data_IF_573088813451
#
_entry.id   IF_573088813451
#
_cell.length_a   1.000
_cell.length_b   1.000
_cell.length_c   1.000
_cell.angle_alpha   90.00
_cell.angle_beta   90.00
_cell.angle_gamma   90.00
#
_symmetry.space_group_name_H-M   'P 1'
#
loop_
_entity.id
_entity.type
_entity.pdbx_description
1 polymer ?
#
# COMPACT_ATOMS: atom_id res chain seq x y z
N UNK A 1 58.59 22.99 35.57
CA UNK A 1 57.93 23.64 36.98
C UNK A 1 56.99 23.92 36.64
N UNK A 2 55.77 23.81 37.71
CA UNK A 2 55.87 22.44 38.98
C UNK A 2 54.36 22.69 38.67
N UNK A 3 53.70 21.43 38.65
CA UNK A 3 53.06 21.15 40.57
C UNK A 3 51.62 21.85 40.82
N UNK A 4 50.82 21.42 41.19
CA UNK A 4 50.22 19.74 41.16
C UNK A 4 48.90 20.19 41.40
N UNK A 5 48.04 19.44 41.69
CA UNK A 5 46.52 18.57 41.98
C UNK A 5 46.48 18.50 42.92
N UNK A 6 45.43 18.70 44.31
CA UNK A 6 44.98 17.44 45.29
C UNK A 6 43.41 18.44 46.05
N UNK A 7 43.09 17.44 46.30
CA UNK A 7 42.70 16.21 46.87
C UNK A 7 41.18 15.22 46.72
N UNK A 8 41.06 13.93 46.69
CA UNK A 8 40.29 12.81 47.03
C UNK A 8 40.10 12.82 48.39
N UNK A 9 38.59 12.05 48.83
CA UNK A 9 38.41 11.41 50.01
C UNK A 9 37.60 11.31 50.82
N UNK A 10 36.41 10.44 51.69
CA UNK A 10 36.39 9.11 51.61
C UNK A 10 35.24 8.88 52.44
N UNK A 11 34.52 7.66 52.12
CA UNK A 11 33.84 6.46 52.80
C UNK A 11 33.66 6.88 54.42
N UNK A 12 32.64 6.08 54.54
CA UNK A 12 31.92 4.74 55.51
C UNK A 12 30.37 4.96 55.32
N UNK A 13 29.94 3.37 55.40
CA UNK A 13 30.18 1.80 55.55
C UNK A 13 29.43 1.98 56.89
N UNK A 14 28.33 0.93 56.60
CA UNK A 14 28.03 -0.19 57.62
C UNK A 14 26.80 0.81 58.53
N UNK A 15 25.86 0.18 58.96
CA UNK A 15 25.17 -1.45 59.44
C UNK A 15 24.06 -1.90 59.35
N UNK A 16 23.63 -2.98 59.45
CA UNK A 16 22.52 -4.12 59.90
C UNK A 16 20.79 -3.56 59.92
N UNK A 17 20.16 -4.64 59.56
CA UNK A 17 19.33 -5.26 59.96
C UNK A 17 18.83 -5.40 61.79
N UNK A 18 17.66 -6.22 62.26
CA UNK A 18 16.91 -6.33 61.19
C UNK A 18 15.49 -6.56 62.48
N UNK A 19 14.53 -7.70 61.77
CA UNK A 19 12.95 -8.29 62.33
C UNK A 19 11.92 -7.13 62.53
N UNK A 20 10.49 -8.21 62.18
CA UNK A 20 9.96 -9.44 61.45
C UNK A 20 8.61 -9.25 62.17
N UNK A 21 7.93 -9.69 61.18
CA UNK A 21 6.17 -10.38 61.71
C UNK A 21 5.40 -10.49 60.40
N UNK A 22 5.21 -11.80 60.38
CA UNK A 22 4.63 -12.51 59.83
C UNK A 22 2.93 -12.45 59.62
N UNK A 23 2.41 -12.41 58.85
CA UNK A 23 1.08 -13.13 58.84
C UNK A 23 0.40 -13.83 57.30
N UNK A 24 0.60 -15.06 56.97
CA UNK A 24 -0.79 -15.36 56.42
C UNK A 24 -1.81 -15.00 55.84
N UNK A 25 -1.95 -15.78 54.10
CA UNK A 25 -3.43 -16.74 53.87
C UNK A 25 -3.44 -16.62 52.58
N UNK A 26 -3.44 -17.39 51.59
CA UNK A 26 -4.23 -18.13 50.73
C UNK A 26 -4.83 -17.52 49.27
N UNK A 27 -4.15 -18.29 48.10
CA UNK A 27 -4.47 -18.53 46.94
C UNK A 27 -5.50 -18.26 46.13
N UNK A 28 -5.09 -18.35 45.02
CA UNK A 28 -5.95 -18.55 43.79
C UNK A 28 -6.68 -18.25 43.02
N UNK A 29 -7.51 -17.28 41.89
CA UNK A 29 -8.21 -18.03 41.21
C UNK A 29 -8.17 -19.32 40.34
N UNK A 30 -8.90 -19.95 40.14
CA UNK A 30 -9.67 -20.73 39.40
C UNK A 30 -9.94 -20.51 37.72
N UNK A 31 -9.64 -21.67 36.69
CA UNK A 31 -9.88 -21.74 35.45
C UNK A 31 -11.38 -21.73 35.43
N UNK A 32 -12.03 -20.80 34.61
CA UNK A 32 -13.34 -21.15 33.81
C UNK A 32 -13.66 -22.25 33.13
N UNK A 33 -14.26 -23.19 33.49
CA UNK A 33 -14.37 -24.06 32.22
C UNK A 33 -16.12 -23.63 31.45
N UNK A 34 -15.83 -23.67 30.13
CA UNK A 34 -17.04 -23.11 29.21
C UNK A 34 -17.81 -24.68 29.23
N UNK A 35 -19.18 -24.17 29.18
CA UNK A 35 -20.30 -25.31 29.41
C UNK A 35 -20.52 -25.15 27.63
N UNK A 36 -20.95 -26.47 27.34
CA UNK A 36 -21.50 -27.17 25.92
C UNK A 36 -22.85 -26.79 26.01
N UNK A 37 -23.92 -26.21 25.07
CA UNK A 37 -25.00 -26.20 24.68
C UNK A 37 -25.59 -26.93 24.14
N UNK A 38 -26.02 -28.06 23.92
CA UNK A 38 -26.80 -28.92 22.90
C UNK A 38 -28.35 -27.93 22.69
N UNK A 39 -27.99 -26.91 21.72
CA UNK A 39 -29.66 -26.49 20.68
C UNK A 39 -29.56 -25.78 19.37
N UNK A 40 -28.39 -27.10 18.68
CA UNK A 40 -28.92 -26.84 17.22
C UNK A 40 -29.63 -27.69 16.13
N UNK A 41 -30.11 -29.14 17.45
CA UNK A 41 -30.29 -29.90 16.15
C UNK A 41 -31.93 -30.22 16.19
N UNK A 42 -32.95 -29.41 17.18
CA UNK A 42 -34.18 -28.86 16.81
C UNK A 42 -34.49 -27.38 15.76
N UNK A 43 -33.63 -26.98 15.34
CA UNK A 43 -33.75 -25.77 14.68
C UNK A 43 -33.29 -26.21 13.24
N UNK A 44 -32.72 -27.46 12.74
CA UNK A 44 -32.62 -28.28 11.91
C UNK A 44 -33.36 -28.77 11.11
N UNK A 45 -34.32 -29.51 12.07
CA UNK A 45 -35.47 -30.39 11.77
C UNK A 45 -37.03 -28.88 11.84
N UNK A 46 -36.83 -28.24 11.74
CA UNK A 46 -38.07 -27.40 11.40
C UNK A 46 -37.74 -26.33 10.03
N UNK A 47 -36.66 -26.55 9.49
CA UNK A 47 -36.01 -26.04 8.65
C UNK A 47 -36.63 -26.89 7.06
N UNK A 48 -36.14 -28.31 7.29
CA UNK A 48 -36.74 -29.24 6.56
C UNK A 48 -38.35 -29.50 6.26
N UNK A 49 -39.00 -29.22 7.22
CA UNK A 49 -40.70 -29.31 6.62
C UNK A 49 -40.98 -28.22 6.24
N UNK A 50 -40.55 -26.82 5.91
CA UNK A 50 -40.75 -25.59 5.28
C UNK A 50 -40.74 -25.99 3.68
N UNK A 51 -39.76 -26.95 3.38
CA UNK A 51 -38.82 -27.24 1.73
C UNK A 51 -40.13 -28.38 0.79
N UNK A 52 -40.53 -29.38 1.97
CA UNK A 52 -41.46 -30.06 1.48
C UNK A 52 -42.91 -29.88 1.71
N UNK A 53 -43.41 -28.50 1.56
CA UNK A 53 -44.76 -28.45 1.44
C UNK A 53 -45.07 -26.72 0.00
N UNK A 54 -44.26 -26.61 -0.26
CA UNK A 54 -44.44 -25.39 -1.39
C UNK A 54 -43.46 -26.28 -2.99
N UNK A 55 -42.77 -27.46 -3.24
CA UNK A 55 -42.69 -28.46 -4.00
C UNK A 55 -43.10 -28.34 -5.55
N UNK A 56 -44.74 -28.29 -4.89
CA UNK A 56 -45.80 -29.30 -5.73
C UNK A 56 -46.49 -28.26 -6.60
N UNK A 57 -46.33 -26.93 -6.72
CA UNK A 57 -47.33 -26.01 -7.27
C UNK A 57 -47.14 -25.14 -8.49
N UNK A 58 -45.59 -24.82 -8.61
CA UNK A 58 -44.73 -24.14 -9.55
C UNK A 58 -44.55 -24.77 -10.99
N UNK A 59 -44.56 -26.29 -10.87
CA UNK A 59 -44.65 -26.86 -12.23
C UNK A 59 -45.35 -26.71 -13.20
N UNK A 60 -46.99 -26.68 -12.81
CA UNK A 60 -47.56 -26.73 -14.24
C UNK A 60 -48.23 -25.48 -14.67
N UNK A 61 -47.54 -23.91 -13.91
CA UNK A 61 -47.86 -22.80 -14.69
C UNK A 61 -47.04 -22.37 -15.92
N UNK A 62 -45.78 -22.93 -15.91
CA UNK A 62 -44.92 -22.59 -16.69
C UNK A 62 -45.10 -22.89 -17.88
N UNK A 63 -45.57 -24.21 -17.92
CA UNK A 63 -45.97 -25.06 -19.50
C UNK A 63 -46.97 -24.11 -20.81
N UNK A 64 -48.06 -23.35 -19.89
CA UNK A 64 -48.30 -23.34 -20.80
C UNK A 64 -48.47 -21.23 -20.86
N UNK A 65 -47.25 -20.71 -20.40
CA UNK A 65 -46.89 -19.67 -20.83
C UNK A 65 -45.97 -19.50 -21.93
N UNK A 66 -45.07 -20.20 -22.05
CA UNK A 66 -43.81 -20.24 -23.21
C UNK A 66 -43.94 -20.98 -24.34
N UNK A 67 -45.59 -21.45 -24.48
CA UNK A 67 -45.67 -21.97 -25.96
C UNK A 67 -46.91 -21.67 -26.34
N UNK A 68 -47.52 -20.86 -26.48
CA UNK A 68 -48.58 -19.27 -27.08
C UNK A 68 -48.44 -18.01 -26.44
N UNK A 69 -47.45 -17.18 -26.97
CA UNK A 69 -47.48 -15.84 -27.52
C UNK A 69 -46.84 -15.80 -28.76
N UNK A 70 -47.80 -14.98 -29.77
CA UNK A 70 -47.30 -14.65 -31.28
C UNK A 70 -46.11 -13.63 -31.29
N UNK A 71 -45.39 -13.51 -32.35
CA UNK A 71 -44.19 -12.76 -32.12
C UNK A 71 -44.09 -11.43 -31.85
N UNK A 72 -43.87 -11.13 -30.76
CA UNK A 72 -43.89 -9.61 -30.36
C UNK A 72 -42.54 -9.39 -30.42
N UNK A 73 -42.49 -8.10 -30.65
CA UNK A 73 -41.73 -7.09 -31.73
C UNK A 73 -40.64 -6.60 -30.33
N UNK A 74 -39.42 -7.17 -31.09
CA UNK A 74 -38.23 -6.94 -30.12
C UNK A 74 -37.97 -5.67 -29.60
N UNK A 75 -38.52 -4.98 -28.67
CA UNK A 75 -38.18 -4.19 -27.08
C UNK A 75 -36.89 -4.34 -27.15
N UNK A 76 -36.03 -3.83 -27.66
CA UNK A 76 -34.54 -3.37 -27.27
C UNK A 76 -34.66 -3.24 -25.93
N UNK A 77 -33.81 -4.21 -25.27
CA UNK A 77 -33.45 -3.69 -23.66
C UNK A 77 -32.93 -2.39 -23.85
N UNK A 78 -33.54 -1.27 -22.58
CA UNK A 78 -32.86 -0.12 -22.64
C UNK A 78 -30.89 0.10 -22.69
N UNK A 79 -30.91 0.54 -23.23
CA UNK A 79 -29.08 0.61 -23.63
C UNK A 79 -28.72 1.03 -22.26
N UNK A 80 -28.24 0.43 -21.28
CA UNK A 80 -27.85 0.66 -20.04
C UNK A 80 -26.91 1.82 -20.71
N UNK A 81 -26.80 2.74 -20.61
CA UNK A 81 -25.96 4.21 -20.97
C UNK A 81 -24.57 4.18 -19.94
N UNK A 82 -23.55 3.54 -21.04
CA UNK A 82 -22.76 3.45 -20.96
C UNK A 82 -22.13 4.20 -19.69
N UNK A 83 -21.22 4.41 -18.25
CA UNK A 83 -21.11 5.45 -18.08
C UNK A 83 -20.55 5.61 -18.20
N UNK A 84 -20.20 7.11 -18.94
CA UNK A 84 -18.60 7.38 -19.34
C UNK A 84 -17.35 7.50 -18.33
N UNK A 85 -16.42 6.87 -18.73
CA UNK A 85 -15.37 6.11 -17.74
C UNK A 85 -14.83 7.46 -17.87
N UNK A 86 -14.38 7.76 -16.09
CA UNK A 86 -13.94 8.77 -15.63
C UNK A 86 -12.59 8.56 -15.60
N UNK A 87 -11.68 9.72 -16.19
CA UNK A 87 -10.66 9.48 -16.54
C UNK A 87 -9.83 10.74 -15.28
N UNK A 88 -8.49 10.24 -14.96
CA UNK A 88 -7.44 11.02 -14.22
C UNK A 88 -7.40 12.54 -14.96
N UNK A 89 -7.54 12.94 -15.84
CA UNK A 89 -7.37 13.73 -17.04
C UNK A 89 -8.82 14.84 -16.61
N UNK A 90 -9.77 14.08 -16.92
CA UNK A 90 -11.43 14.36 -16.59
C UNK A 90 -11.17 15.04 -15.19
N UNK A 91 -10.98 14.37 -14.39
CA UNK A 91 -11.23 14.62 -13.00
C UNK A 91 -9.92 16.33 -12.28
N UNK A 92 -8.51 16.06 -12.68
CA UNK A 92 -7.85 17.14 -12.73
C UNK A 92 -8.73 18.12 -13.05
N UNK A 93 -9.16 18.28 -14.74
CA UNK A 93 -9.73 19.32 -15.07
C UNK A 93 -11.25 19.75 -14.51
N UNK A 94 -11.61 19.06 -13.99
CA UNK A 94 -12.75 19.42 -13.23
C UNK A 94 -12.39 20.05 -12.09
N UNK A 95 -11.23 19.54 -11.11
CA UNK A 95 -10.85 20.23 -9.97
C UNK A 95 -9.83 21.96 -10.23
N UNK A 96 -9.35 21.91 -11.23
CA UNK A 96 -8.73 23.17 -11.77
C UNK A 96 -9.89 24.42 -11.70
N UNK A 97 -11.33 23.73 -12.42
CA UNK A 97 -11.86 25.10 -12.32
C UNK A 97 -12.57 25.52 -10.69
N UNK A 98 -12.06 24.95 -9.95
CA UNK A 98 -12.65 25.46 -8.03
C UNK A 98 -11.28 26.48 -7.54
N UNK A 99 -9.93 26.15 -8.11
CA UNK A 99 -8.99 27.32 -7.53
C UNK A 99 -8.41 27.42 -8.33
N UNK A 100 -7.06 28.65 -8.93
CA UNK A 100 -6.09 29.41 -9.34
C UNK A 100 -5.18 28.01 -9.33
N UNK A 101 -4.74 27.64 -10.58
CA UNK A 101 -4.10 26.40 -10.07
C UNK A 101 -3.42 26.41 -11.98
N UNK A 102 -2.00 25.34 -11.75
CA UNK A 102 -1.45 25.17 -12.72
C UNK A 102 -1.54 23.34 -13.05
N UNK A 103 -0.94 23.39 -14.11
CA UNK A 103 -0.25 21.32 -14.45
C UNK A 103 0.62 21.32 -13.61
N UNK A 104 1.05 20.29 -12.70
CA UNK A 104 2.32 19.93 -12.25
C UNK A 104 2.75 18.33 -12.66
N UNK A 105 4.16 18.70 -12.85
CA UNK A 105 4.88 17.41 -13.17
C UNK A 105 5.75 16.56 -12.17
N UNK A 106 5.78 17.70 -10.90
CA UNK A 106 6.39 17.34 -9.47
C UNK A 106 5.51 16.91 -8.59
N UNK A 107 4.21 17.31 -8.72
CA UNK A 107 3.34 16.39 -7.87
C UNK A 107 3.14 15.35 -8.52
N UNK A 108 3.50 14.30 -7.04
CA UNK A 108 3.15 12.81 -7.02
C UNK A 108 1.88 12.13 -6.59
N UNK A 109 1.65 10.74 -6.88
CA UNK A 109 0.86 10.25 -6.27
C UNK A 109 1.24 9.41 -4.85
N UNK A 110 0.97 9.44 -3.90
CA UNK A 110 1.25 8.37 -2.81
C UNK A 110 0.27 7.19 -2.37
N UNK A 111 -0.17 7.72 -3.54
CA UNK A 111 -1.62 6.00 -3.22
C UNK A 111 -1.45 4.73 -3.10
N UNK A 112 -0.71 3.66 -2.64
CA UNK A 112 -0.47 2.35 -2.89
C UNK A 112 -1.65 1.83 -3.07
N UNK A 113 -2.13 0.93 -4.29
CA UNK A 113 -3.54 0.13 -4.36
C UNK A 113 -3.18 -1.52 -4.84
N UNK A 114 -4.33 -2.43 -4.12
CA UNK A 114 -3.94 -3.69 -4.16
C UNK A 114 -5.30 -3.79 -5.58
N UNK A 115 -4.65 -3.70 -6.62
CA UNK A 115 -5.33 -3.39 -8.28
C UNK A 115 -6.46 -5.11 -7.78
N UNK A 116 -7.50 -5.29 -8.56
CA UNK A 116 -8.07 -6.52 -8.39
C UNK A 116 -7.45 -7.85 -9.27
N UNK A 117 -7.68 -8.62 -8.19
CA UNK A 117 -7.04 -10.08 -8.65
C UNK A 117 -5.77 -9.90 -7.81
N UNK A 118 -5.20 -9.37 -7.84
CA UNK A 118 -3.48 -9.10 -7.25
C UNK A 118 -3.94 -8.47 -5.93
N UNK A 119 -3.14 -9.69 -4.37
CA UNK A 119 -2.56 -9.63 -3.50
C UNK A 119 -1.29 -8.86 -2.84
N UNK A 120 -0.66 -7.78 -3.50
CA UNK A 120 0.09 -7.11 -3.16
C UNK A 120 -0.29 -5.50 -3.91
N UNK A 121 0.51 -4.64 -2.62
CA UNK A 121 0.50 -3.25 -3.05
C UNK A 121 0.94 -2.98 -4.16
N UNK A 122 0.41 -1.45 -4.90
CA UNK A 122 0.86 -1.47 -6.44
C UNK A 122 1.51 -0.16 -6.09
N UNK A 123 2.49 0.46 -6.51
CA UNK A 123 2.55 1.87 -6.67
C UNK A 123 3.01 2.45 -7.96
N UNK A 124 2.39 3.11 -8.93
CA UNK A 124 2.69 3.45 -10.04
C UNK A 124 4.04 4.35 -10.47
N UNK A 125 4.24 4.38 -11.84
CA UNK A 125 5.17 5.15 -12.24
C UNK A 125 4.43 6.81 -12.47
N UNK A 126 5.29 7.81 -11.69
CA UNK A 126 4.81 9.14 -11.58
C UNK A 126 4.73 9.81 -12.58
N UNK A 127 5.40 9.30 -13.91
CA UNK A 127 4.73 9.96 -15.01
C UNK A 127 3.34 9.28 -16.23
N UNK A 128 2.44 8.50 -14.92
CA UNK A 128 1.59 8.49 -15.03
C UNK A 128 0.51 9.37 -14.33
N UNK A 129 0.95 10.27 -13.73
CA UNK A 129 0.03 10.76 -12.28
C UNK A 129 -0.11 11.94 -13.33
N UNK A 130 -1.61 13.13 -13.29
CA UNK A 130 -1.90 13.96 -13.76
C UNK A 130 -1.95 14.88 -12.29
N UNK A 131 -1.75 15.79 -12.72
CA UNK A 131 -1.38 16.47 -11.42
C UNK A 131 -1.81 17.80 -11.25
N UNK A 132 -2.56 19.07 -10.46
CA UNK A 132 -2.35 20.25 -10.52
C UNK A 132 -1.39 20.55 -9.05
N UNK A 133 -1.26 21.80 -9.09
CA UNK A 133 -0.79 23.07 -7.73
C UNK A 133 -1.15 24.11 -7.79
N UNK A 134 -1.25 24.72 -6.94
CA UNK A 134 -1.56 26.02 -6.48
C UNK A 134 -1.21 26.40 -4.57
N UNK A 135 -0.73 27.83 -4.95
CA UNK A 135 -0.59 28.67 -3.74
C UNK A 135 -1.76 28.97 -3.41
N UNK A 136 -2.14 28.74 -2.10
CA UNK A 136 -3.37 29.73 -1.95
C UNK A 136 -3.16 30.44 -0.41
N UNK A 137 -3.65 31.07 -0.28
CA UNK A 137 -3.28 31.87 1.39
C UNK A 137 -3.74 30.75 2.39
N UNK A 138 -2.93 31.45 3.72
CA UNK A 138 -3.50 30.19 4.72
C UNK A 138 -5.03 29.74 4.71
N UNK A 139 -5.57 30.95 5.21
CA UNK A 139 -7.20 31.28 5.59
C UNK A 139 -7.91 30.75 4.38
N UNK A 140 -7.66 30.28 3.34
CA UNK A 140 -8.50 30.09 2.15
C UNK A 140 -8.13 28.73 2.14
N UNK A 141 -7.31 27.73 2.67
CA UNK A 141 -6.75 26.76 1.98
C UNK A 141 -7.67 25.77 2.64
N UNK A 142 -8.17 25.64 3.40
CA UNK A 142 -9.36 24.52 4.11
C UNK A 142 -10.38 24.70 3.14
N UNK A 143 -10.94 26.28 2.78
CA UNK A 143 -12.37 25.99 1.86
C UNK A 143 -11.78 25.92 0.13
N UNK A 144 -10.20 26.27 0.00
CA UNK A 144 -10.04 25.32 -1.04
C UNK A 144 -10.01 23.69 -1.45
N UNK A 145 -9.41 23.27 0.07
CA UNK A 145 -9.54 21.55 0.09
C UNK A 145 -11.30 21.19 0.12
N UNK A 146 -12.25 21.71 0.99
CA UNK A 146 -12.98 21.46 1.03
C UNK A 146 -13.88 21.36 -0.22
N UNK A 147 -13.96 22.80 -1.25
CA UNK A 147 -14.25 22.72 -2.86
C UNK A 147 -13.97 21.75 -3.67
N UNK A 148 -12.66 20.94 -3.69
CA UNK A 148 -12.35 19.92 -4.24
C UNK A 148 -12.75 18.86 -3.75
N UNK A 149 -12.76 18.85 -2.37
CA UNK A 149 -13.25 17.43 -1.97
C UNK A 149 -15.03 17.20 -2.48
N UNK A 150 -15.97 18.55 -2.41
CA UNK A 150 -17.69 18.14 -2.52
C UNK A 150 -17.13 17.79 -4.35
N UNK A 151 -16.50 18.69 -4.94
CA UNK A 151 -16.30 17.78 -6.53
C UNK A 151 -16.13 16.88 -6.91
N UNK A 152 -14.84 16.19 -5.73
CA UNK A 152 -14.84 14.50 -6.19
C UNK A 152 -16.00 13.65 -5.31
N UNK A 153 -16.27 14.12 -4.65
CA UNK A 153 -17.87 13.45 -3.89
C UNK A 153 -18.75 13.35 -4.41
N UNK A 154 -19.14 14.65 -5.01
CA UNK A 154 -20.04 14.76 -6.46
C UNK A 154 -20.12 13.71 -7.41
N UNK A 155 -18.81 13.27 -7.71
CA UNK A 155 -18.25 12.01 -8.61
C UNK A 155 -18.54 10.85 -8.52
N UNK A 156 -18.86 10.74 -7.11
CA UNK A 156 -18.58 9.37 -6.28
C UNK A 156 -17.33 8.45 -5.20
N UNK A 157 -16.64 9.73 -5.21
CA UNK A 157 -15.46 9.05 -4.90
C UNK A 157 -15.53 9.18 -3.25
N UNK A 158 -15.10 8.13 -2.86
CA UNK A 158 -15.01 7.29 -1.24
C UNK A 158 -13.81 8.34 -0.71
N UNK A 159 -13.91 9.24 0.32
CA UNK A 159 -12.73 10.02 0.84
C UNK A 159 -11.99 9.23 2.10
N UNK A 160 -10.91 8.89 2.38
CA UNK A 160 -9.91 8.72 3.09
C UNK A 160 -8.85 9.95 3.71
N UNK A 161 -9.19 10.09 4.76
CA UNK A 161 -8.33 11.27 5.05
C UNK A 161 -6.91 10.64 5.72
N UNK A 162 -6.15 10.39 5.42
CA UNK A 162 -4.93 9.74 5.69
C UNK A 162 -3.90 10.64 6.69
N UNK A 163 -3.33 11.82 7.22
CA UNK A 163 -3.53 12.41 7.91
C UNK A 163 -4.04 14.37 7.78
N UNK A 164 -4.50 14.55 9.31
CA UNK A 164 -5.60 15.40 9.23
C UNK A 164 -4.98 16.76 9.05
N UNK A 165 -3.64 16.79 9.30
CA UNK A 165 -2.96 18.25 9.14
C UNK A 165 -2.85 18.57 10.30
N UNK A 166 -3.37 18.44 11.47
CA UNK A 166 -3.83 18.93 12.94
C UNK A 166 -2.02 20.08 13.57
N UNK A 167 -1.93 20.54 13.79
CA UNK A 167 -0.49 21.49 14.45
C UNK A 167 0.49 21.90 13.20
N UNK A 168 -0.48 22.51 12.26
CA UNK A 168 0.51 23.00 10.93
C UNK A 168 1.20 21.87 10.18
N UNK A 169 0.98 20.30 10.42
CA UNK A 169 1.47 19.23 9.86
C UNK A 169 0.63 19.44 8.59
N UNK A 170 1.09 18.39 7.47
CA UNK A 170 0.65 18.72 6.25
C UNK A 170 -0.98 17.72 6.18
N UNK A 171 -1.27 18.09 5.29
CA UNK A 171 -2.77 17.52 5.32
C UNK A 171 -2.63 16.49 3.82
N UNK A 172 -3.48 15.18 4.12
CA UNK A 172 -3.50 14.31 2.82
C UNK A 172 -4.99 13.23 3.15
N UNK A 173 -5.62 13.54 2.10
CA UNK A 173 -6.55 12.27 1.94
C UNK A 173 -6.89 12.20 0.68
N UNK A 174 -6.94 10.71 0.40
CA UNK A 174 -6.95 10.14 -0.88
C UNK A 174 -8.44 10.04 -1.29
N UNK A 175 -9.00 9.47 -2.09
CA UNK A 175 -10.04 9.91 -2.71
C UNK A 175 -10.11 8.76 -4.23
N UNK A 176 -10.58 8.10 -3.58
CA UNK A 176 -10.94 6.24 -4.70
C UNK A 176 -12.10 6.06 -5.39
N UNK A 177 -12.40 6.67 -6.24
CA UNK A 177 -13.35 5.59 -7.40
C UNK A 177 -13.01 4.84 -8.27
N UNK A 178 -14.24 4.01 -8.72
CA UNK A 178 -13.96 2.88 -9.94
C UNK A 178 -12.81 2.98 -10.85
N UNK A 179 -12.85 3.97 -11.42
CA UNK A 179 -11.85 4.51 -12.62
C UNK A 179 -10.64 5.27 -12.15
N UNK A 180 -10.47 6.24 -11.18
CA UNK A 180 -9.75 6.77 -10.49
C UNK A 180 -9.15 7.03 -9.21
N UNK A 181 -8.28 7.07 -9.25
CA UNK A 181 -7.83 7.60 -7.51
C UNK A 181 -6.70 8.77 -7.18
N UNK A 182 -7.32 9.74 -6.55
CA UNK A 182 -6.64 11.06 -6.55
C UNK A 182 -6.18 11.20 -4.75
N UNK A 183 -5.46 11.74 -4.99
CA UNK A 183 -4.70 12.57 -3.45
C UNK A 183 -4.77 14.32 -3.38
N UNK A 184 -5.42 14.94 -2.40
CA UNK A 184 -4.85 15.78 -2.05
C UNK A 184 -3.83 15.98 -1.39
N UNK A 185 -3.06 16.92 -1.06
CA UNK A 185 -2.18 17.35 -0.11
C UNK A 185 -2.18 18.43 0.02
N UNK A 186 -2.34 19.10 0.88
CA UNK A 186 -1.80 20.56 1.64
C UNK A 186 -0.70 20.72 2.28
N UNK A 187 0.20 21.47 2.38
CA UNK A 187 1.96 21.74 2.51
C UNK A 187 2.15 23.49 2.80
N UNK A 188 2.34 23.40 3.77
CA UNK A 188 2.89 24.89 4.50
C UNK A 188 4.06 24.92 3.43
N UNK A 189 3.54 26.45 3.15
CA UNK A 189 5.32 26.65 2.46
C UNK A 189 6.05 27.69 3.63
N UNK A 190 7.53 26.76 3.59
CA UNK A 190 7.88 26.79 4.85
C UNK A 190 8.59 28.53 5.60
N UNK A 191 8.34 29.45 4.71
CA UNK A 191 8.29 31.11 4.85
C UNK A 191 7.86 32.08 5.05
N UNK A 192 7.08 32.12 5.68
CA UNK A 192 5.65 32.66 6.60
C UNK A 192 4.49 32.11 7.64
N UNK A 193 4.63 32.87 8.62
CA UNK A 193 3.77 32.48 9.45
C UNK A 193 2.32 33.63 9.38
N UNK A 194 2.77 34.41 8.16
CA UNK A 194 1.13 34.33 7.27
C UNK A 194 0.97 33.53 5.73
N UNK A 195 1.95 32.71 5.63
CA UNK A 195 2.05 31.97 4.76
C UNK A 195 1.10 31.52 4.12
N UNK A 196 1.46 31.12 2.38
CA UNK A 196 0.54 30.97 1.63
C UNK A 196 0.62 29.19 1.79
N UNK A 197 -0.03 28.12 1.46
CA UNK A 197 0.07 26.70 1.60
C UNK A 197 -0.15 26.59 0.38
N UNK A 198 0.53 25.48 0.03
CA UNK A 198 0.39 24.61 -1.35
C UNK A 198 -0.69 23.68 -1.55
N UNK A 199 -1.39 23.78 -2.39
CA UNK A 199 -3.03 22.72 -2.58
C UNK A 199 -2.48 21.80 -3.45
N UNK A 200 -1.88 20.50 -3.93
CA UNK A 200 -1.61 19.67 -4.99
C UNK A 200 -2.90 18.75 -4.44
N UNK A 201 -3.17 18.33 -5.98
CA UNK A 201 -3.94 17.51 -6.10
C UNK A 201 -3.44 16.79 -7.25
N UNK A 202 -3.37 15.18 -6.84
CA UNK A 202 -2.44 14.12 -8.10
C UNK A 202 -3.68 12.86 -8.35
N UNK A 203 -3.85 12.68 -9.50
CA UNK A 203 -4.85 12.20 -9.87
C UNK A 203 -3.85 10.27 -10.87
N UNK A 204 -4.73 9.58 -10.88
CA UNK A 204 -4.25 8.36 -11.82
C UNK A 204 -5.27 7.46 -12.30
N UNK A 205 -5.11 6.63 -13.15
CA UNK A 205 -6.53 6.15 -13.38
C UNK A 205 -6.30 4.55 -12.82
N UNK A 206 -7.03 3.76 -12.69
CA UNK A 206 -7.14 2.64 -12.08
C UNK A 206 -6.60 1.35 -12.84
N UNK A 207 -6.66 1.85 -14.54
CA UNK A 207 -6.07 1.00 -15.16
C UNK A 207 -4.43 1.05 -14.80
N UNK A 208 -3.95 1.87 -14.93
CA UNK A 208 -2.42 2.21 -14.77
C UNK A 208 -1.67 1.49 -13.75
N UNK A 209 -2.95 1.26 -12.63
CA UNK A 209 -2.42 0.10 -11.65
C UNK A 209 -2.33 -1.07 -11.82
N UNK A 210 -3.51 -1.53 -12.34
CA UNK A 210 -3.77 -3.14 -13.15
C UNK A 210 -2.64 -3.74 -14.41
N UNK A 211 -2.34 -2.02 -15.23
CA UNK A 211 -1.20 -2.79 -15.45
C UNK A 211 0.32 -3.11 -15.10
N UNK A 212 0.56 -1.96 -14.32
CA UNK A 212 1.98 -2.32 -13.39
C UNK A 212 1.56 -3.69 -12.49
N UNK A 213 0.36 -3.53 -11.43
CA UNK A 213 0.55 -4.90 -11.09
C UNK A 213 1.03 -6.20 -11.81
N UNK A 214 0.19 -6.49 -13.15
CA UNK A 214 0.42 -7.33 -14.07
C UNK A 214 1.91 -7.71 -14.68
N UNK A 215 2.00 -6.69 -14.41
CA UNK A 215 3.83 -6.78 -15.24
C UNK A 215 4.47 -7.22 -13.30
N UNK A 216 4.53 -6.65 -12.04
CA UNK A 216 5.43 -7.16 -11.02
C UNK A 216 4.57 -8.69 -10.64
N UNK A 217 3.59 -9.06 -10.83
CA UNK A 217 3.18 -10.56 -10.59
C UNK A 217 4.39 -11.32 -10.59
N UNK A 218 5.40 -11.69 -11.27
CA UNK A 218 6.16 -12.93 -10.72
C UNK A 218 7.46 -12.64 -10.08
N UNK A 219 7.69 -10.95 -10.06
CA UNK A 219 8.40 -10.72 -8.84
C UNK A 219 7.70 -10.62 -6.98
N UNK A 220 6.60 -10.02 -7.10
CA UNK A 220 5.52 -10.18 -5.96
C UNK A 220 5.55 -11.81 -5.56
N UNK A 221 5.26 -12.76 -6.34
CA UNK A 221 5.34 -13.87 -5.81
C UNK A 221 6.61 -14.62 -5.33
N UNK A 222 8.06 -14.29 -5.85
CA UNK A 222 9.11 -14.94 -5.40
C UNK A 222 9.28 -13.78 -4.10
N UNK A 223 8.94 -13.07 -4.26
CA UNK A 223 9.63 -11.30 -3.25
C UNK A 223 8.94 -12.49 -1.77
N UNK A 224 10.18 -12.48 -0.63
CA UNK A 224 9.97 -13.07 0.72
C UNK A 224 9.97 -11.96 1.45
N UNK A 225 9.34 -11.70 2.41
CA UNK A 225 8.75 -10.95 3.07
C UNK A 225 9.73 -10.74 4.54
N UNK A 226 10.30 -12.46 4.56
CA UNK A 226 11.36 -12.80 5.91
C UNK A 226 12.90 -11.63 5.68
N UNK A 227 12.92 -11.02 4.70
CA UNK A 227 14.15 -9.91 5.30
C UNK A 227 13.42 -8.51 5.49
N UNK A 228 11.67 -8.17 5.51
CA UNK A 228 11.59 -7.28 5.96
C UNK A 228 10.43 -7.25 7.19
N UNK A 229 11.66 -6.26 8.01
CA UNK A 229 11.18 -6.50 9.46
C UNK A 229 9.73 -5.80 9.93
N UNK A 230 9.38 -4.73 8.63
CA UNK A 230 8.76 -3.91 7.86
C UNK A 230 7.69 -3.78 7.67
N UNK A 231 6.36 -4.30 8.39
CA UNK A 231 5.41 -4.54 7.94
C UNK A 231 4.98 -4.82 6.10
N UNK A 232 3.52 -3.93 5.60
CA UNK A 232 3.37 -4.02 4.70
C UNK A 232 4.24 -3.50 3.73
N UNK A 233 4.78 -3.48 2.26
CA UNK A 233 5.49 -3.41 1.09
C UNK A 233 4.33 -3.38 -0.09
N UNK A 234 4.93 -2.32 -0.82
CA UNK A 234 4.69 -1.80 -1.97
C UNK A 234 5.43 -2.38 -3.66
N UNK A 235 5.27 -2.70 -4.70
CA UNK A 235 5.97 -2.18 -5.72
C UNK A 235 5.55 -1.35 -6.72
N UNK A 236 6.71 -0.57 -6.97
CA UNK A 236 6.73 0.92 -7.66
C UNK A 236 6.99 0.65 -9.13
N UNK A 237 5.97 1.01 -9.95
CA UNK A 237 6.43 0.77 -11.49
C UNK A 237 6.91 -0.72 -12.25
N UNK A 238 7.49 -0.42 -13.04
CA UNK A 238 7.36 -1.60 -13.77
C UNK A 238 9.35 -1.82 -13.65
N UNK A 239 9.09 -3.31 -13.77
CA UNK A 239 10.84 -4.04 -13.15
C UNK A 239 11.62 -3.91 -14.44
N UNK A 240 12.79 -3.52 -13.83
CA UNK A 240 13.76 -3.08 -15.04
C UNK A 240 14.30 -4.76 -15.61
N UNK A 241 14.74 -5.25 -16.49
CA UNK A 241 15.00 -6.79 -16.56
C UNK A 241 16.00 -6.68 -17.57
N UNK A 242 17.16 -7.42 -17.17
CA UNK A 242 18.67 -6.90 -18.00
C UNK A 242 18.99 -8.22 -17.79
N UNK A 243 19.60 -8.54 -19.37
CA UNK A 243 20.38 -9.70 -19.59
C UNK A 243 21.29 -9.85 -18.84
N UNK A 244 21.92 -11.56 -17.87
CA UNK A 244 23.40 -11.58 -17.66
C UNK A 244 24.05 -11.67 -18.77
N UNK A 245 25.47 -11.65 -18.43
CA UNK A 245 26.75 -12.21 -19.11
C UNK A 245 27.28 -13.65 -19.67
N UNK A 246 26.41 -14.12 -18.31
CA UNK A 246 25.71 -15.52 -18.55
C UNK A 246 24.79 -16.04 -18.78
N UNK A 247 24.60 -16.75 -20.02
CA UNK A 247 23.92 -16.69 -21.35
C UNK A 247 22.49 -17.80 -20.32
N UNK A 248 21.34 -17.50 -20.50
CA UNK A 248 20.63 -17.90 -19.89
C UNK A 248 19.83 -17.56 -18.75
N UNK A 249 20.95 -16.69 -18.25
CA UNK A 249 20.41 -15.65 -17.00
C UNK A 249 20.19 -14.58 -16.88
N UNK A 250 19.51 -13.70 -16.53
CA UNK A 250 18.84 -12.87 -16.19
C UNK A 250 18.65 -12.18 -15.04
N UNK A 251 18.77 -10.40 -14.75
CA UNK A 251 18.99 -9.99 -13.25
C UNK A 251 16.90 -8.86 -13.35
N UNK A 252 16.60 -8.84 -12.49
CA UNK A 252 15.20 -7.64 -12.63
C UNK A 252 15.74 -6.60 -11.69
N UNK A 253 15.00 -5.62 -11.79
CA UNK A 253 15.01 -4.44 -10.50
C UNK A 253 13.59 -4.03 -10.48
N UNK A 254 13.18 -4.06 -9.05
CA UNK A 254 11.90 -3.68 -8.74
C UNK A 254 11.66 -2.63 -7.82
N UNK A 255 11.49 -1.22 -7.69
CA UNK A 255 11.32 -0.50 -6.42
C UNK A 255 10.25 -0.77 -5.38
N UNK A 256 10.81 -0.85 -4.20
CA UNK A 256 10.33 -1.41 -2.88
C UNK A 256 10.43 -0.43 -1.65
N UNK A 257 9.08 0.08 -1.70
CA UNK A 257 8.36 0.88 -0.51
C UNK A 257 7.93 0.26 -0.01
N UNK A 258 7.92 0.95 1.99
CA UNK A 258 6.86 0.36 3.01
C UNK A 258 5.41 0.64 2.61
N UNK A 259 4.42 0.30 3.25
CA UNK A 259 3.84 1.20 2.89
C UNK A 259 3.51 0.97 4.32
N UNK A 260 2.90 2.27 5.11
CA UNK A 260 2.32 3.29 6.20
C UNK A 260 1.22 2.77 6.84
N UNK A 261 1.18 2.90 8.24
CA UNK A 261 0.02 2.30 8.86
C UNK A 261 -1.13 2.75 8.44
N UNK A 262 -1.03 4.20 8.27
CA UNK A 262 -2.12 4.69 7.44
C UNK A 262 -2.40 4.44 5.68
N UNK A 263 -2.01 3.41 5.33
CA UNK A 263 -1.81 2.87 3.68
C UNK A 263 -2.13 3.57 2.59
N UNK A 264 -0.65 4.48 2.86
CA UNK A 264 0.16 5.29 2.16
C UNK A 264 1.84 4.58 1.99
N UNK A 265 2.19 5.46 1.04
CA UNK A 265 3.56 5.22 0.66
C UNK A 265 4.78 5.68 1.37
N UNK A 266 5.17 4.97 2.32
CA UNK A 266 6.78 5.50 2.97
C UNK A 266 7.38 6.44 1.89
N UNK A 267 8.41 7.07 2.85
CA UNK A 267 9.51 8.10 2.00
C UNK A 267 10.93 7.32 1.84
N UNK A 268 11.19 5.74 2.00
CA UNK A 268 12.10 4.98 2.13
C UNK A 268 11.76 4.18 1.00
N UNK A 269 12.71 3.57 -0.23
CA UNK A 269 12.53 3.23 -1.36
C UNK A 269 13.85 2.60 -1.26
N UNK A 270 13.92 0.69 -1.25
CA UNK A 270 14.55 -0.05 -2.07
C UNK A 270 14.54 -0.17 -3.72
N UNK A 271 15.56 -0.80 -3.88
CA UNK A 271 15.21 -1.69 -5.36
C UNK A 271 16.10 -3.21 -4.77
N UNK A 272 14.40 -3.86 -4.43
CA UNK A 272 14.09 -5.44 -4.89
C UNK A 272 14.93 -5.93 -5.67
N UNK A 273 16.59 -6.65 -5.52
CA UNK A 273 16.67 -7.41 -6.40
C UNK A 273 16.83 -8.96 -6.81
N UNK A 274 16.34 -9.40 -8.39
CA UNK A 274 15.56 -10.74 -8.64
C UNK A 274 16.64 -11.27 -9.44
N UNK A 275 16.60 -12.32 -9.95
CA UNK A 275 17.29 -13.10 -10.97
C UNK A 275 16.58 -14.28 -11.32
N UNK A 276 17.10 -14.80 -12.72
CA UNK A 276 16.43 -15.57 -13.54
C UNK A 276 17.25 -17.00 -13.86
N UNK A 277 16.61 -17.93 -13.66
CA UNK A 277 18.09 -19.03 -14.31
C UNK A 277 17.31 -19.51 -15.11
N UNK A 278 18.12 -20.57 -16.27
CA UNK A 278 18.17 -20.71 -17.16
C UNK A 278 16.25 -21.42 -17.66
N UNK A 279 16.01 -22.04 -16.50
CA UNK A 279 14.82 -22.63 -16.19
C UNK A 279 13.49 -21.34 -16.61
N UNK A 280 13.90 -19.83 -16.91
CA UNK A 280 12.94 -19.14 -16.77
C UNK A 280 11.81 -18.86 -15.20
N UNK A 281 12.55 -19.47 -13.88
CA UNK A 281 11.96 -19.07 -13.00
C UNK A 281 12.77 -18.02 -12.39
N UNK A 282 11.50 -16.84 -12.01
CA UNK A 282 12.47 -15.79 -11.24
C UNK A 282 13.00 -16.01 -9.67
N UNK A 283 13.59 -15.38 -8.72
CA UNK A 283 14.21 -15.72 -7.54
C UNK A 283 14.01 -14.40 -7.67
N UNK A 284 13.94 -14.55 -5.63
CA UNK A 284 14.62 -12.97 -4.87
C UNK A 284 15.64 -12.97 -4.30
N UNK A 285 16.49 -11.99 -4.61
CA UNK A 285 18.09 -12.11 -3.88
C UNK A 285 17.65 -11.25 -2.45
N UNK A 286 17.74 -9.99 -2.40
CA UNK A 286 17.65 -8.91 -1.74
C UNK A 286 17.09 -7.74 -2.00
N UNK A 287 16.88 -6.95 -0.95
CA UNK A 287 16.53 -5.51 -1.09
C UNK A 287 17.87 -4.46 -0.52
N UNK A 288 17.86 -3.62 -2.08
CA UNK A 288 18.90 -2.82 -1.66
C UNK A 288 19.01 -1.40 -1.89
N UNK A 289 19.29 -0.47 -0.86
CA UNK A 289 19.44 1.30 -0.94
C UNK A 289 20.91 1.42 -1.71
N UNK A 290 21.60 0.88 -2.39
CA UNK A 290 22.76 0.88 -2.69
C UNK A 290 23.89 -0.20 -3.62
N UNK A 291 25.16 0.16 -3.51
CA UNK A 291 25.58 -0.63 -3.86
C UNK A 291 25.61 -1.92 -2.79
N UNK A 292 26.18 -3.47 -3.23
CA UNK A 292 26.06 -4.33 -2.64
C UNK A 292 27.44 -4.94 -2.15
N UNK A 293 27.59 -5.29 -0.84
CA UNK A 293 29.44 -6.36 -0.81
C UNK A 293 29.12 -7.45 -1.74
N UNK A 294 29.79 -7.79 -2.28
CA UNK A 294 30.59 -8.73 -3.07
C UNK A 294 30.09 -9.97 -2.59
N UNK A 295 30.20 -10.16 -1.47
CA UNK A 295 30.23 -11.50 -0.33
C UNK A 295 28.68 -11.97 -0.51
N UNK A 296 27.95 -11.42 -1.01
CA UNK A 296 26.81 -11.43 -0.82
C UNK A 296 26.04 -12.51 -1.75
N UNK A 297 26.82 -12.38 -3.02
CA UNK A 297 26.44 -13.54 -3.92
C UNK A 297 27.35 -14.60 -3.83
N UNK A 298 27.13 -15.44 -3.00
CA UNK A 298 27.01 -16.35 -2.33
C UNK A 298 27.10 -17.52 -3.53
N UNK A 299 26.19 -17.87 -4.02
CA UNK A 299 25.98 -19.08 -4.88
C UNK A 299 26.10 -18.84 -6.40
N UNK A 300 26.16 -19.82 -6.90
CA UNK A 300 26.44 -20.32 -8.43
C UNK A 300 25.91 -19.45 -8.94
N UNK A 301 24.36 -19.68 -8.80
CA UNK A 301 23.66 -18.91 -9.51
C UNK A 301 23.47 -17.37 -9.44
N UNK A 302 23.85 -17.24 -8.58
CA UNK A 302 24.23 -15.04 -8.03
C UNK A 302 24.75 -15.13 -8.45
N UNK A 303 26.11 -15.58 -8.81
CA UNK A 303 27.30 -15.12 -9.24
C UNK A 303 27.00 -14.66 -10.34
N UNK A 304 26.37 -15.44 -11.41
CA UNK A 304 26.20 -16.26 -12.93
C UNK A 304 25.21 -15.21 -13.07
N UNK A 305 24.38 -14.85 -12.43
CA UNK A 305 23.21 -13.66 -12.76
C UNK A 305 23.25 -12.52 -12.64
N UNK A 306 24.68 -11.96 -11.83
CA UNK A 306 25.09 -10.89 -11.22
C UNK A 306 26.77 -10.60 -11.69
N UNK A 307 27.09 -11.63 -13.17
CA UNK A 307 28.37 -11.31 -12.68
C UNK A 307 28.26 -10.08 -13.72
N UNK A 308 29.95 -8.97 -13.41
CA UNK A 308 30.43 -8.02 -13.82
C UNK A 308 29.25 -6.59 -13.23
N UNK A 309 28.65 -7.05 -12.66
CA UNK A 309 28.09 -5.86 -11.78
C UNK A 309 28.85 -5.04 -10.96
N UNK A 310 28.47 -3.83 -10.60
CA UNK A 310 29.42 -3.63 -9.65
C UNK A 310 28.76 -3.83 -8.40
N UNK A 311 29.91 -3.90 -7.08
CA UNK A 311 29.79 -4.36 -5.84
C UNK A 311 30.93 -3.64 -4.79
N UNK A 312 30.94 -3.47 -3.89
CA UNK A 312 31.99 -3.09 -2.90
C UNK A 312 32.84 -4.90 -2.09
N UNK A 313 33.84 -4.61 -2.24
CA UNK A 313 34.82 -5.57 -1.39
C UNK A 313 34.69 -5.65 -0.20
N UNK A 314 35.58 -6.48 0.72
CA UNK A 314 35.64 -6.03 2.20
C UNK A 314 36.08 -5.04 2.65
N UNK A 315 36.93 -4.50 2.02
CA UNK A 315 38.04 -3.31 2.00
C UNK A 315 37.30 -1.86 1.76
N UNK A 316 35.83 -2.10 1.05
CA UNK A 316 35.42 -1.05 0.78
C UNK A 316 35.50 -0.23 -0.90
N UNK A 317 36.48 -1.16 -1.56
CA UNK A 317 36.30 -0.56 -3.13
C UNK A 317 35.83 -1.33 -3.68
N UNK A 318 34.75 -0.34 -4.87
CA UNK A 318 34.20 -0.99 -5.76
C UNK A 318 34.82 -1.83 -6.54
N UNK A 319 34.32 -2.99 -7.06
CA UNK A 319 34.77 -4.04 -7.76
C UNK A 319 33.40 -4.41 -8.49
N UNK A 320 33.91 -5.92 -9.07
CA UNK A 320 32.48 -6.48 -9.47
C UNK A 320 32.48 -8.14 -9.44
N UNK A 321 30.85 -8.43 -9.11
CA UNK A 321 30.79 -9.93 -8.72
C UNK A 321 31.74 -10.45 -10.13
N UNK A 322 32.59 -11.29 -9.62
CA UNK A 322 33.21 -12.63 -10.21
C UNK A 322 32.43 -13.76 -10.33
N UNK A 323 32.93 -14.96 -11.56
CA UNK A 323 32.75 -16.18 -10.94
C UNK A 323 32.91 -16.89 -10.18
#
# INVERSE_FOLDING_TARGET
MNEKPVPTNNSAEVDALPQNQDTTVQSRPQPIKKKKSRSHILLLLLALLVIAGLGGAATLLGYKYYFTQPASQSQSAPSQAVQKKLTAADTISLVRSSYTSELSKDTGLAVPIKAAGYNYYTGIDQSKVVAVNGTVAYTDSAVIVAKIAKILKEKGFTEKIVQSGADDSTYIADYTERDVVCEITTTKTYNNPTGDHKVDVACANMSDYLTTASSQKPFATVYSTKESETGAVQFVGKPTITASKTAGYSTAQLAIVSVTPDGNSGSGRASGLFYQTPDMKWHYFLSAMGLEFCNKYTTDDLKKAYVGTPCVDEAGKQITVTL
#
